data_IF_412211392087
#
_entry.id   IF_412211392087
#
_cell.length_a   1.000
_cell.length_b   1.000
_cell.length_c   1.000
_cell.angle_alpha   90.00
_cell.angle_beta   90.00
_cell.angle_gamma   90.00
#
_symmetry.space_group_name_H-M   'P 1'
#
loop_
_entity.id
_entity.type
_entity.pdbx_description
1 polymer ?
#
# COMPACT_ATOMS: atom_id res chain seq x y z
N UNK A 1 19.36 -0.91 -28.52
CA UNK A 1 18.14 -0.14 -27.85
C UNK A 1 17.29 -1.05 -26.95
N UNK A 2 16.41 -2.12 -27.40
CA UNK A 2 15.72 -3.12 -26.64
C UNK A 2 16.00 -3.45 -26.18
N UNK A 3 17.25 -4.05 -25.35
CA UNK A 3 17.88 -4.65 -24.72
C UNK A 3 18.23 -3.76 -23.54
N UNK A 4 18.70 -2.68 -23.53
CA UNK A 4 18.67 -1.47 -22.31
C UNK A 4 16.98 -1.20 -22.21
N UNK A 5 16.27 -1.16 -22.87
CA UNK A 5 14.76 -1.02 -22.38
C UNK A 5 14.04 -1.94 -21.44
N UNK A 6 14.55 -3.57 -21.97
CA UNK A 6 14.52 -4.55 -21.13
C UNK A 6 14.96 -4.46 -19.51
N UNK A 7 16.50 -4.30 -20.00
CA UNK A 7 16.87 -4.40 -18.88
C UNK A 7 17.16 -3.21 -17.60
N UNK A 8 16.93 -2.35 -18.06
CA UNK A 8 16.31 -0.72 -17.31
C UNK A 8 14.54 -1.44 -16.54
N UNK A 9 13.54 -1.86 -17.45
CA UNK A 9 12.55 -2.31 -17.07
C UNK A 9 12.03 -3.07 -15.85
N UNK A 10 13.23 -4.44 -16.24
CA UNK A 10 13.29 -5.39 -15.28
C UNK A 10 14.05 -4.76 -14.08
N UNK A 11 15.01 -3.81 -14.09
CA UNK A 11 15.71 -3.71 -12.70
C UNK A 11 14.79 -2.79 -11.90
N UNK A 12 14.38 -1.52 -12.76
CA UNK A 12 13.27 -0.95 -12.09
C UNK A 12 12.13 -1.63 -11.34
N UNK A 13 11.45 -2.68 -12.01
CA UNK A 13 10.42 -3.71 -11.44
C UNK A 13 11.16 -4.59 -10.18
N UNK A 14 12.51 -4.90 -10.46
CA UNK A 14 13.30 -5.59 -9.18
C UNK A 14 13.70 -4.64 -8.31
N UNK A 15 13.55 -3.57 -8.60
CA UNK A 15 13.95 -2.68 -6.92
C UNK A 15 12.48 -2.31 -6.40
N UNK A 16 11.72 -2.16 -7.11
CA UNK A 16 10.81 -1.85 -6.22
C UNK A 16 10.06 -3.37 -5.60
N UNK A 17 9.90 -4.27 -5.91
CA UNK A 17 9.60 -5.80 -5.11
C UNK A 17 10.80 -5.91 -4.09
N UNK A 18 11.68 -5.85 -4.06
CA UNK A 18 13.22 -5.87 -3.41
C UNK A 18 13.01 -4.82 -2.07
N UNK A 19 12.56 -4.10 -2.31
CA UNK A 19 11.76 -2.50 -1.03
C UNK A 19 10.88 -3.29 -0.36
N UNK A 20 10.04 -3.30 -1.60
CA UNK A 20 8.63 -4.24 -0.78
C UNK A 20 8.81 -5.52 0.14
N UNK A 21 9.39 -6.24 -0.02
CA UNK A 21 9.96 -7.34 0.92
C UNK A 21 10.44 -6.91 2.05
N UNK A 22 11.28 -6.16 1.63
CA UNK A 22 12.35 -5.55 2.70
C UNK A 22 11.33 -4.49 3.80
N UNK A 23 10.63 -3.97 3.38
CA UNK A 23 9.59 -3.44 4.45
C UNK A 23 8.64 -4.20 5.05
N UNK A 24 8.58 -5.22 4.83
CA UNK A 24 7.53 -6.29 4.80
C UNK A 24 8.27 -7.23 6.10
N UNK A 25 9.70 -7.49 5.55
CA UNK A 25 10.28 -8.03 6.74
C UNK A 25 10.42 -7.06 7.94
N UNK A 26 11.27 -6.29 7.92
CA UNK A 26 11.22 -5.18 8.64
C UNK A 26 10.68 -5.03 9.42
N UNK A 27 9.10 -4.35 9.21
CA UNK A 27 8.26 -3.88 9.95
C UNK A 27 7.12 -5.18 10.43
N UNK A 28 6.81 -5.95 9.58
CA UNK A 28 6.13 -6.56 10.02
C UNK A 28 6.24 -8.08 10.71
N UNK A 29 7.46 -8.58 10.18
CA UNK A 29 8.38 -9.43 10.88
C UNK A 29 8.93 -9.08 12.26
N UNK A 30 10.11 -8.74 11.52
CA UNK A 30 11.05 -8.40 12.23
C UNK A 30 10.84 -7.34 13.41
N UNK A 31 10.46 -6.23 13.15
CA UNK A 31 9.56 -5.31 14.63
C UNK A 31 8.37 -6.16 14.96
N UNK A 32 7.91 -6.75 14.65
CA UNK A 32 6.28 -7.09 15.42
C UNK A 32 6.78 -8.79 16.15
N UNK A 33 7.55 -9.21 15.65
CA UNK A 33 7.43 -10.64 16.34
C UNK A 33 8.92 -11.11 16.76
N UNK A 34 10.37 -10.15 16.64
CA UNK A 34 11.63 -11.09 16.56
C UNK A 34 11.60 -9.57 17.62
N UNK A 35 11.80 -8.30 17.64
CA UNK A 35 12.28 -7.68 18.74
C UNK A 35 11.36 -6.06 18.47
N UNK A 36 10.47 -5.85 18.90
CA UNK A 36 9.01 -5.33 19.10
C UNK A 36 10.11 -3.38 19.48
N UNK A 37 11.23 -4.02 19.98
CA UNK A 37 11.69 -2.38 21.02
C UNK A 37 13.15 -2.06 19.55
N UNK A 38 12.78 -2.58 18.61
CA UNK A 38 14.83 -2.04 17.52
C UNK A 38 14.67 -0.82 17.13
N UNK A 39 15.42 -0.47 17.36
CA UNK A 39 15.80 1.41 16.72
C UNK A 39 16.23 0.95 15.06
N UNK A 40 15.37 2.28 14.84
CA UNK A 40 16.01 2.38 13.29
C UNK A 40 17.11 1.90 12.82
N UNK A 41 18.47 2.40 13.22
CA UNK A 41 19.57 1.68 12.57
C UNK A 41 19.49 0.18 12.64
N UNK A 42 18.94 -0.29 14.00
CA UNK A 42 18.78 -2.27 13.62
C UNK A 42 17.76 -2.83 12.77
N UNK A 43 17.17 -1.69 12.21
CA UNK A 43 15.38 -1.85 11.64
C UNK A 43 16.42 -1.39 9.90
N UNK A 44 16.80 -0.44 9.69
CA UNK A 44 17.82 -0.40 7.97
C UNK A 44 19.03 -1.22 8.00
N UNK A 45 19.26 -2.13 9.29
CA UNK A 45 20.14 -3.52 9.19
C UNK A 45 20.04 -4.61 8.80
N UNK A 46 18.52 -4.65 8.86
CA UNK A 46 17.71 -6.09 9.02
C UNK A 46 17.01 -5.92 7.70
N UNK A 47 16.46 -4.52 7.39
CA UNK A 47 16.13 -4.47 5.64
C UNK A 47 17.35 -4.67 4.69
N UNK A 48 18.25 -4.43 5.08
CA UNK A 48 19.08 -4.53 3.83
C UNK A 48 19.84 -6.45 3.56
N UNK A 49 19.57 -6.65 4.73
CA UNK A 49 20.43 -7.86 5.28
C UNK A 49 19.11 -8.86 4.57
N UNK A 50 17.56 -8.56 4.76
CA UNK A 50 16.69 -9.11 3.86
C UNK A 50 16.63 -8.83 2.37
N UNK A 51 16.76 -7.99 1.67
CA UNK A 51 17.14 -7.97 0.58
C UNK A 51 18.06 -8.50 -0.20
N UNK A 52 19.76 -8.98 0.41
CA UNK A 52 20.55 -9.57 -0.17
C UNK A 52 19.93 -10.73 0.04
N UNK A 53 19.39 -11.59 1.14
CA UNK A 53 18.54 -12.81 1.40
C UNK A 53 17.56 -13.26 0.52
N UNK A 54 17.13 -11.95 -0.05
CA UNK A 54 15.58 -12.76 -0.61
C UNK A 54 16.01 -12.73 -2.05
N UNK A 55 17.37 -11.77 -2.76
CA UNK A 55 17.55 -11.51 -4.02
C UNK A 55 18.14 -12.76 -4.50
N UNK A 56 19.59 -13.24 -3.62
CA UNK A 56 19.33 -14.87 -3.38
C UNK A 56 18.80 -16.29 -3.99
N UNK A 57 17.62 -16.14 -2.90
CA UNK A 57 16.60 -16.90 -2.78
C UNK A 57 15.78 -16.83 -4.12
N UNK A 58 15.46 -15.60 -4.83
CA UNK A 58 14.40 -15.19 -5.93
C UNK A 58 15.47 -16.29 -7.08
N UNK A 59 17.09 -15.49 -7.10
CA UNK A 59 17.98 -16.12 -8.16
C UNK A 59 17.94 -17.41 -8.63
N UNK A 60 17.90 -17.95 -6.91
CA UNK A 60 17.96 -20.07 -7.40
C UNK A 60 16.84 -20.26 -7.70
N UNK A 61 15.62 -19.87 -7.47
CA UNK A 61 14.09 -19.78 -7.61
C UNK A 61 13.94 -20.07 -9.41
N UNK A 62 14.38 -18.73 -9.53
CA UNK A 62 14.57 -18.22 -11.51
C UNK A 62 15.29 -19.29 -11.65
N UNK A 63 16.81 -19.55 -11.62
CA UNK A 63 16.98 -20.61 -12.13
C UNK A 63 16.61 -22.45 -12.07
N UNK A 64 16.19 -22.63 -11.04
CA UNK A 64 15.23 -23.61 -10.34
C UNK A 64 13.56 -23.89 -11.90
N UNK A 65 13.25 -22.98 -11.72
CA UNK A 65 12.20 -22.96 -12.87
C UNK A 65 12.91 -23.13 -14.55
N UNK A 66 13.84 -22.55 -14.81
CA UNK A 66 14.42 -22.13 -15.68
C UNK A 66 14.95 -23.82 -16.47
N UNK A 67 15.68 -24.54 -15.25
CA UNK A 67 15.69 -26.06 -15.32
C UNK A 67 14.79 -26.97 -15.33
N UNK A 68 13.86 -26.57 -15.02
CA UNK A 68 12.54 -27.51 -14.74
C UNK A 68 11.56 -27.30 -16.39
N UNK A 69 12.13 -26.27 -16.72
CA UNK A 69 11.59 -26.55 -18.29
C UNK A 69 10.42 -25.46 -18.32
N UNK A 70 9.78 -24.68 -17.07
CA UNK A 70 8.67 -23.77 -17.12
C UNK A 70 8.55 -22.63 -17.95
N UNK A 71 7.62 -22.63 -19.03
CA UNK A 71 6.98 -21.79 -19.61
C UNK A 71 6.89 -20.27 -18.76
N UNK A 72 6.86 -18.99 -19.29
CA UNK A 72 6.95 -18.07 -18.55
C UNK A 72 4.89 -17.44 -18.94
N UNK A 73 4.27 -18.43 -19.64
CA UNK A 73 3.14 -18.63 -19.83
C UNK A 73 2.29 -19.02 -18.70
N UNK A 74 3.28 -20.15 -18.45
CA UNK A 74 2.22 -21.33 -17.23
C UNK A 74 2.69 -20.59 -16.27
N UNK A 75 3.59 -19.41 -15.58
CA UNK A 75 4.00 -18.77 -14.87
C UNK A 75 2.90 -17.60 -14.41
N UNK A 76 2.22 -16.91 -15.27
CA UNK A 76 1.65 -15.74 -15.56
C UNK A 76 0.37 -16.31 -15.55
N UNK A 77 -0.11 -17.33 -15.63
CA UNK A 77 -1.66 -18.26 -15.57
C UNK A 77 -1.48 -18.78 -14.28
N UNK A 78 -0.51 -19.22 -13.55
CA UNK A 78 -0.79 -19.72 -12.41
C UNK A 78 -0.33 -18.92 -11.14
N UNK A 79 0.37 -17.85 -11.24
CA UNK A 79 0.33 -16.31 -10.39
C UNK A 79 -1.39 -16.01 -10.02
N UNK A 80 -2.15 -16.13 -10.69
CA UNK A 80 -3.12 -15.65 -10.43
C UNK A 80 -4.62 -16.82 -9.78
N UNK A 81 -4.11 -18.02 -10.18
CA UNK A 81 -4.24 -19.31 -9.33
C UNK A 81 -3.88 -19.44 -7.80
N UNK A 82 -2.53 -18.63 -7.43
CA UNK A 82 -1.70 -18.92 -6.67
C UNK A 82 -2.45 -17.59 -5.71
N UNK A 83 -2.32 -16.18 -5.88
CA UNK A 83 -3.21 -14.97 -5.62
C UNK A 83 -4.04 -14.40 -5.13
N UNK A 84 -4.77 -15.28 -6.22
CA UNK A 84 -6.42 -14.09 -6.93
C UNK A 84 -7.07 -14.86 -5.70
N UNK A 85 -6.72 -15.78 -4.47
CA UNK A 85 -7.81 -16.09 -3.58
C UNK A 85 -7.64 -14.79 -2.17
N UNK A 86 -6.46 -14.22 -2.13
CA UNK A 86 -6.40 -12.88 -1.27
C UNK A 86 -7.06 -11.63 -1.99
N UNK A 87 -7.63 -11.42 -2.46
CA UNK A 87 -8.06 -10.29 -3.61
C UNK A 87 -8.98 -10.15 -2.87
N UNK A 88 -10.32 -10.54 -2.63
CA UNK A 88 -11.91 -10.45 -1.85
C UNK A 88 -11.61 -10.45 -0.51
N UNK A 89 -10.71 -11.46 0.32
CA UNK A 89 -10.49 -10.90 1.61
C UNK A 89 -10.14 -9.85 1.72
N UNK A 90 -8.83 -9.17 1.33
CA UNK A 90 -8.21 -8.24 1.32
C UNK A 90 -9.08 -6.78 1.08
N UNK A 91 -9.99 -6.71 0.12
CA UNK A 91 -10.86 -5.60 -0.32
C UNK A 91 -12.27 -5.64 0.98
N UNK A 92 -12.40 -6.85 1.53
CA UNK A 92 -13.45 -7.15 2.37
C UNK A 92 -13.04 -6.39 3.97
N UNK A 93 -11.22 -6.59 3.86
CA UNK A 93 -10.82 -5.90 5.11
C UNK A 93 -10.41 -4.31 5.05
N UNK A 94 -10.69 -4.14 4.16
CA UNK A 94 -10.39 -2.37 4.11
C UNK A 94 -12.34 -1.95 4.01
N UNK A 95 -13.38 -2.73 3.43
CA UNK A 95 -14.77 -2.33 3.08
C UNK A 95 -15.69 -2.97 4.35
N UNK A 96 -14.93 -3.91 5.14
CA UNK A 96 -15.94 -4.40 6.52
C UNK A 96 -15.40 -3.86 7.74
N UNK A 97 -16.29 -3.60 8.36
CA UNK A 97 -15.88 -3.28 9.60
C UNK A 97 -16.39 -4.73 10.80
N UNK A 98 -16.77 -5.66 9.94
CA UNK A 98 -17.07 -7.40 10.75
C UNK A 98 -16.24 -8.62 10.44
N UNK A 99 -15.06 -8.30 9.95
CA UNK A 99 -13.97 -9.28 9.14
C UNK A 99 -13.09 -10.21 10.35
N UNK A 100 -13.05 -11.07 10.77
CA UNK A 100 -12.09 -11.88 11.33
C UNK A 100 -10.56 -11.58 10.37
N UNK A 101 -9.69 -10.94 10.48
CA UNK A 101 -8.35 -11.03 9.42
C UNK A 101 -7.59 -12.39 9.86
N UNK A 102 -7.79 -12.97 10.74
CA UNK A 102 -6.80 -13.89 10.88
C UNK A 102 -6.70 -15.35 10.31
N UNK A 103 -7.70 -15.60 9.33
CA UNK A 103 -7.77 -17.15 8.90
C UNK A 103 -8.73 -17.20 7.44
N UNK A 104 -9.14 -16.12 6.53
CA UNK A 104 -9.63 -15.77 5.38
C UNK A 104 -8.81 -16.54 4.43
N UNK A 105 -7.19 -16.45 4.52
CA UNK A 105 -6.18 -16.63 2.91
C UNK A 105 -6.15 -18.19 3.48
N UNK A 106 -7.44 -18.75 2.73
CA UNK A 106 -7.24 -20.23 2.30
C UNK A 106 -7.07 -19.93 0.90
N UNK A 107 -5.64 -19.96 0.23
CA UNK A 107 -5.13 -20.25 -0.60
C UNK A 107 -5.71 -22.20 -0.94
N UNK A 108 -6.53 -22.01 -2.15
CA UNK A 108 -7.28 -23.85 -2.68
C UNK A 108 -5.48 -23.76 -3.23
N UNK A 109 -4.57 -24.44 -3.37
CA UNK A 109 -4.08 -25.39 -4.13
C UNK A 109 -4.46 -26.40 -4.44
N UNK A 110 -5.74 -27.13 -3.93
CA UNK A 110 -6.23 -28.39 -3.84
C UNK A 110 -7.39 -28.53 -5.59
N UNK A 111 -7.78 -27.28 -5.99
CA UNK A 111 -8.45 -27.33 -6.75
C UNK A 111 -7.64 -28.03 -8.15
N UNK A 112 -6.89 -28.05 -8.12
CA UNK A 112 -5.84 -28.95 -9.48
C UNK A 112 -6.17 -30.03 -9.89
N UNK A 113 -7.39 -31.13 -9.10
CA UNK A 113 -7.40 -32.50 -8.93
C UNK A 113 -8.47 -32.77 -9.41
N UNK A 114 -9.70 -31.72 -9.72
CA UNK A 114 -11.12 -31.96 -10.12
C UNK A 114 -11.17 -32.55 -11.62
N UNK A 115 -10.42 -33.85 -11.85
CA UNK A 115 -10.50 -34.45 -13.39
C UNK A 115 -9.39 -35.29 -13.85
N UNK A 116 -8.40 -34.68 -13.55
CA UNK A 116 -6.72 -35.53 -13.75
C UNK A 116 -6.52 -36.49 -12.85
N UNK A 117 -5.86 -37.59 -12.99
CA UNK A 117 -5.22 -38.70 -12.76
C UNK A 117 -3.99 -38.37 -12.19
N UNK A 118 -3.31 -37.58 -12.73
CA UNK A 118 -1.42 -36.76 -12.19
C UNK A 118 -1.92 -35.55 -13.13
N UNK A 119 -1.28 -34.87 -11.95
CA UNK A 119 -0.81 -33.34 -11.50
C UNK A 119 0.26 -33.06 -12.12
N UNK A 120 0.70 -32.96 -13.33
CA UNK A 120 1.53 -32.70 -14.00
C UNK A 120 1.62 -31.34 -14.79
N UNK A 121 2.68 -30.46 -15.26
CA UNK A 121 3.04 -29.42 -16.08
C UNK A 121 1.97 -29.18 -17.07
N UNK A 122 2.10 -30.44 -17.91
CA UNK A 122 1.17 -30.84 -19.35
C UNK A 122 -0.53 -30.31 -18.96
N UNK A 123 -0.75 -31.10 -18.30
CA UNK A 123 -2.18 -31.19 -17.48
C UNK A 123 -2.50 -30.08 -17.23
N UNK A 124 -1.82 -29.17 -16.09
CA UNK A 124 -2.26 -27.99 -15.39
C UNK A 124 -1.88 -26.74 -16.01
N UNK A 125 -1.31 -26.68 -17.45
CA UNK A 125 -1.56 -25.94 -18.72
C UNK A 125 -2.84 -25.58 -19.41
N UNK A 126 -3.62 -26.79 -19.37
CA UNK A 126 -4.44 -26.71 -20.29
C UNK A 126 -5.49 -25.35 -19.94
N UNK A 127 -6.30 -24.45 -21.01
CA UNK A 127 -6.79 -23.35 -20.78
C UNK A 127 -7.80 -23.24 -20.37
N UNK A 128 -8.75 -24.86 -19.91
CA UNK A 128 -9.68 -25.51 -18.98
C UNK A 128 -9.57 -25.07 -17.84
N UNK A 129 -8.14 -25.79 -17.38
CA UNK A 129 -7.77 -25.91 -16.08
C UNK A 129 -7.21 -25.03 -15.67
N UNK A 130 -6.48 -24.20 -15.90
CA UNK A 130 -6.04 -22.86 -15.57
C UNK A 130 -7.46 -21.90 -15.49
N UNK A 131 -8.43 -21.72 -16.35
CA UNK A 131 -9.64 -20.84 -16.11
C UNK A 131 -10.13 -21.32 -15.07
N UNK A 132 -10.47 -22.80 -14.96
CA UNK A 132 -10.91 -23.20 -13.40
C UNK A 132 -10.20 -22.69 -12.09
N UNK A 133 -9.33 -23.09 -12.21
CA UNK A 133 -8.48 -22.76 -11.74
C UNK A 133 -8.29 -21.56 -10.80
N UNK A 134 -8.45 -20.09 -11.69
CA UNK A 134 -8.36 -19.02 -11.80
C UNK A 134 -10.03 -18.60 -11.14
N UNK A 135 -10.91 -18.69 -11.79
CA UNK A 135 -12.38 -18.50 -11.59
C UNK A 135 -12.67 -19.44 -10.02
N UNK A 136 -12.30 -20.67 -9.32
CA UNK A 136 -12.08 -20.96 -8.58
C UNK A 136 -11.34 -20.23 -6.77
N UNK A 137 -10.14 -20.07 -7.55
CA UNK A 137 -9.35 -19.00 -6.37
C UNK A 137 -10.07 -17.88 -6.33
N UNK A 138 -10.51 -16.91 -7.66
CA UNK A 138 -11.13 -15.79 -6.81
C UNK A 138 -12.67 -15.96 -6.39
N UNK A 139 -13.51 -16.83 -6.62
CA UNK A 139 -15.14 -16.95 -6.11
C UNK A 139 -14.87 -17.52 -4.75
N UNK A 140 -13.58 -18.67 -4.51
CA UNK A 140 -14.18 -19.39 -3.54
C UNK A 140 -14.01 -18.43 -2.43
N UNK A 141 -13.49 -17.41 -2.17
CA UNK A 141 -13.57 -16.30 -0.92
C UNK A 141 -15.05 -15.99 -0.51
N UNK A 142 -15.58 -15.53 -1.45
CA UNK A 142 -17.24 -15.41 -1.65
C UNK A 142 -17.91 -16.48 -0.51
N UNK A 143 -17.27 -17.51 -0.66
CA UNK A 143 -18.61 -18.95 0.64
C UNK A 143 -17.06 -18.40 1.85
N UNK A 144 -16.18 -19.10 1.59
CA UNK A 144 -15.24 -19.10 2.61
C UNK A 144 -14.87 -17.88 3.75
N UNK A 145 -15.24 -16.54 3.21
CA UNK A 145 -15.63 -15.24 4.11
C UNK A 145 -16.83 -15.17 4.67
N UNK A 146 -17.92 -15.31 4.63
CA UNK A 146 -19.29 -15.39 5.07
C UNK A 146 -18.93 -16.44 6.35
N UNK A 147 -18.78 -18.21 5.69
CA UNK A 147 -19.02 -19.04 6.50
C UNK A 147 -17.53 -19.17 8.12
N UNK A 148 -16.42 -18.55 7.38
CA UNK A 148 -15.92 -18.44 8.17
C UNK A 148 -16.08 -17.07 9.47
N UNK A 149 -16.41 -16.29 8.93
CA UNK A 149 -17.11 -14.50 9.60
C UNK A 149 -18.70 -15.27 10.70
N UNK A 150 -19.34 -16.05 10.43
CA UNK A 150 -20.40 -16.62 11.21
C UNK A 150 -19.92 -18.12 11.86
N UNK A 151 -18.88 -18.93 11.62
CA UNK A 151 -18.52 -19.34 12.87
C UNK A 151 -17.57 -19.22 13.81
N UNK A 152 -16.83 -18.21 13.20
CA UNK A 152 -15.99 -17.23 14.92
C UNK A 152 -16.67 -16.03 15.08
N UNK A 153 -17.38 -15.65 14.46
CA UNK A 153 -18.66 -14.45 14.83
C UNK A 153 -17.65 -13.24 14.16
N UNK A 154 -18.01 -11.96 14.47
CA UNK A 154 -18.04 -10.90 13.43
C UNK A 154 -17.30 -10.47 14.96
N UNK A 155 -15.58 -9.75 14.37
CA UNK A 155 -15.09 -9.08 14.87
C UNK A 155 -15.46 -7.74 14.41
N UNK A 156 -16.61 -6.84 15.77
CA UNK A 156 -16.22 -4.96 15.18
C UNK A 156 -14.76 -3.95 15.29
N UNK A 157 -14.14 -4.02 14.20
CA UNK A 157 -12.90 -3.48 14.00
C UNK A 157 -13.55 -2.00 13.97
N UNK A 158 -12.81 -1.16 15.41
CA UNK A 158 -12.95 -0.07 14.89
C UNK A 158 -12.17 0.86 14.28
N UNK A 159 -12.26 1.15 13.02
CA UNK A 159 -11.20 1.98 11.85
C UNK A 159 -10.77 3.30 12.70
N UNK A 160 -11.13 4.02 13.58
CA UNK A 160 -10.15 5.17 14.20
C UNK A 160 -8.98 4.54 14.84
N UNK A 161 -8.72 3.16 15.06
CA UNK A 161 -7.47 3.14 15.35
C UNK A 161 -5.81 3.00 14.11
N UNK A 162 -6.77 2.98 12.74
CA UNK A 162 -5.95 3.46 12.04
C UNK A 162 -5.60 4.55 11.77
N UNK A 163 -6.05 5.41 12.31
CA UNK A 163 -5.56 7.03 12.71
C UNK A 163 -4.69 6.93 13.64
N UNK A 164 -4.49 6.40 14.63
CA UNK A 164 -3.39 6.72 15.31
C UNK A 164 -2.25 6.02 15.39
N UNK A 165 -1.91 4.97 14.31
CA UNK A 165 -0.32 4.64 13.61
C UNK A 165 0.24 5.57 13.21
N UNK A 166 1.44 5.89 14.40
CA UNK A 166 2.49 6.87 13.64
C UNK A 166 3.43 6.11 13.21
N UNK A 167 4.41 6.78 11.94
CA UNK A 167 5.62 6.15 11.52
C UNK A 167 6.75 5.56 12.61
N UNK A 168 7.75 4.94 12.64
CA UNK A 168 9.02 4.72 13.44
C UNK A 168 9.68 5.94 13.11
N UNK A 169 9.86 5.92 11.95
CA UNK A 169 10.38 7.51 11.41
C UNK A 169 10.53 8.51 12.21
N UNK A 170 9.48 8.66 11.98
CA UNK A 170 8.09 10.17 12.83
C UNK A 170 8.59 10.06 14.40
N UNK A 171 9.03 8.73 15.39
CA UNK A 171 8.89 8.95 16.91
C UNK A 171 10.50 9.20 16.14
N UNK A 172 11.31 8.58 15.88
CA UNK A 172 12.79 8.99 15.77
C UNK A 172 13.34 10.33 15.29
N UNK A 173 12.45 10.91 14.29
CA UNK A 173 12.40 12.27 14.34
C UNK A 173 11.84 13.12 14.97
N UNK A 174 10.97 12.80 15.95
CA UNK A 174 10.24 13.75 17.33
C UNK A 174 11.43 13.65 18.25
N UNK A 175 11.78 12.71 18.75
CA UNK A 175 12.65 12.27 19.64
C UNK A 175 14.01 13.01 19.35
N UNK A 176 14.52 12.98 18.36
CA UNK A 176 16.05 13.80 17.57
C UNK A 176 15.38 15.01 18.12
N UNK A 177 14.25 15.78 17.39
CA UNK A 177 14.06 17.27 18.05
C UNK A 177 13.79 17.47 19.30
N UNK A 178 13.41 16.30 20.07
CA UNK A 178 13.10 16.74 21.84
C UNK A 178 14.12 16.58 22.03
N UNK A 179 15.20 15.31 22.10
CA UNK A 179 16.59 15.09 22.58
C UNK A 179 18.04 16.26 22.41
N UNK A 180 17.78 17.32 21.47
CA UNK A 180 18.35 18.54 20.93
C UNK A 180 18.59 19.45 21.95
N UNK A 181 18.85 18.81 22.89
CA UNK A 181 18.60 19.99 24.34
C UNK A 181 20.29 20.21 24.86
N UNK A 182 21.24 20.05 23.34
CA UNK A 182 22.44 21.11 23.47
C UNK A 182 22.23 22.42 22.95
N UNK A 183 22.42 23.57 23.86
CA UNK A 183 22.64 24.49 23.66
C UNK A 183 23.87 24.93 23.20
N UNK A 184 23.95 24.80 21.68
CA UNK A 184 25.04 25.69 20.95
C UNK A 184 24.37 27.26 21.14
N UNK A 185 24.88 28.01 21.73
CA UNK A 185 24.39 29.72 21.72
C UNK A 185 24.46 30.33 20.66
N UNK A 186 24.66 29.91 19.49
CA UNK A 186 24.58 30.99 18.08
C UNK A 186 23.30 30.25 17.30
N UNK A 187 22.82 29.01 17.86
CA UNK A 187 21.71 28.79 17.16
C UNK A 187 20.15 29.63 18.10
N UNK A 188 20.14 31.00 17.55
CA UNK A 188 18.76 31.71 17.83
C UNK A 188 18.05 30.79 18.38
N UNK A 189 17.31 31.01 19.60
CA UNK A 189 16.03 30.13 19.93
C UNK A 189 15.15 31.02 19.87
N UNK A 190 14.08 31.30 18.47
CA UNK A 190 12.70 31.28 18.85
C UNK A 190 11.87 30.64 18.03
N UNK A 191 12.30 29.44 17.05
CA UNK A 191 12.00 29.03 15.90
C UNK A 191 10.74 27.67 16.21
N UNK A 192 10.81 27.21 17.69
CA UNK A 192 10.35 25.90 18.10
C UNK A 192 8.98 26.21 18.68
N UNK A 193 8.95 27.63 19.30
CA UNK A 193 7.51 27.94 19.87
C UNK A 193 6.51 28.46 18.75
N UNK A 194 7.12 28.72 17.72
CA UNK A 194 6.32 29.61 16.68
C UNK A 194 5.76 28.06 15.68
N UNK A 195 6.82 26.81 15.77
CA UNK A 195 6.48 25.85 14.72
C UNK A 195 5.31 25.10 15.55
N UNK A 196 5.24 24.68 17.09
CA UNK A 196 4.23 24.47 17.66
C UNK A 196 3.29 25.08 17.83
N UNK A 197 3.29 26.38 17.89
CA UNK A 197 1.89 27.34 17.55
C UNK A 197 1.41 27.94 16.40
N UNK A 198 2.30 27.59 15.78
CA UNK A 198 1.63 27.51 13.99
C UNK A 198 1.12 26.30 13.88
N UNK A 199 1.57 25.21 14.21
CA UNK A 199 1.02 23.69 13.66
C UNK A 199 -0.35 23.60 14.33
N UNK A 200 -0.71 24.22 15.72
CA UNK A 200 -2.05 23.97 16.67
C UNK A 200 -3.12 24.81 15.91
N UNK A 201 -2.70 26.36 15.57
CA UNK A 201 -3.70 27.01 14.68
C UNK A 201 -4.08 26.36 13.28
N UNK A 202 -3.00 25.66 12.80
CA UNK A 202 -3.61 24.73 11.39
C UNK A 202 -3.97 24.13 11.84
N UNK A 203 -3.76 23.14 12.50
CA UNK A 203 -4.50 21.85 12.93
C UNK A 203 -5.91 22.16 13.20
N UNK A 204 -6.34 23.33 14.14
CA UNK A 204 -7.86 24.15 14.78
C UNK A 204 -8.45 23.86 13.17
N UNK A 205 -7.60 24.68 12.32
CA UNK A 205 -8.46 25.26 11.29
C UNK A 205 -8.65 24.47 10.13
N UNK A 206 -7.87 23.07 10.61
CA UNK A 206 -8.17 22.22 9.39
C UNK A 206 -9.35 21.26 10.14
N UNK A 207 -9.37 21.31 11.13
CA UNK A 207 -10.63 20.14 12.17
C UNK A 207 -11.60 20.81 11.60
N UNK A 208 -11.83 22.14 11.23
CA UNK A 208 -13.35 22.75 10.85
C UNK A 208 -13.78 22.38 9.15
N UNK A 209 -12.60 21.89 8.75
CA UNK A 209 -12.66 21.66 7.16
C UNK A 209 -12.88 20.12 7.13
N UNK A 210 -12.64 19.36 7.37
CA UNK A 210 -12.52 17.53 7.45
C UNK A 210 -13.85 17.29 7.26
N UNK A 211 -15.22 17.72 7.31
CA UNK A 211 -16.74 17.46 7.59
C UNK A 211 -16.70 17.80 5.74
N UNK A 212 -16.55 18.91 5.29
CA UNK A 212 -16.33 18.97 4.09
C UNK A 212 -15.70 18.33 3.00
N UNK A 213 -14.12 17.99 3.59
CA UNK A 213 -13.57 16.88 2.87
C UNK A 213 -13.81 15.52 2.82
N UNK A 214 -14.97 15.04 4.04
CA UNK A 214 -15.07 14.17 4.22
C UNK A 214 -16.18 13.64 3.13
N UNK A 215 -17.25 14.68 3.00
CA UNK A 215 -18.64 14.67 1.89
C UNK A 215 -17.65 14.81 0.39
N UNK A 216 -17.19 15.37 0.35
CA UNK A 216 -16.20 14.99 -1.01
C UNK A 216 -15.41 14.00 -1.65
N UNK A 217 -15.11 13.19 -0.42
CA UNK A 217 -14.22 12.13 -0.57
C UNK A 217 -15.46 10.74 -0.70
N UNK A 218 -16.30 10.94 -0.11
CA UNK A 218 -17.49 9.85 -0.22
C UNK A 218 -18.14 10.02 -1.70
N UNK A 219 -18.16 11.13 -1.98
CA UNK A 219 -19.12 11.48 -3.55
C UNK A 219 -17.86 11.00 -4.26
N UNK A 220 -16.56 11.24 -4.45
CA UNK A 220 -15.57 10.69 -5.55
C UNK A 220 -15.50 8.72 -4.95
N UNK A 221 -15.91 8.42 -3.63
CA UNK A 221 -15.59 7.00 -3.51
C UNK A 221 -17.01 6.25 -4.49
N UNK A 222 -17.99 7.05 -3.94
CA UNK A 222 -18.91 6.47 -5.21
C UNK A 222 -19.16 6.21 -6.26
N UNK A 223 -18.92 7.05 -6.62
CA UNK A 223 -18.08 7.60 -8.17
C UNK A 223 -16.96 6.38 -8.67
N UNK A 224 -15.95 6.76 -8.47
CA UNK A 224 -15.10 5.15 -8.66
C UNK A 224 -15.60 3.90 -8.35
N UNK A 225 -16.13 3.43 -7.19
CA UNK A 225 -17.18 2.26 -7.13
C UNK A 225 -17.99 1.79 -8.06
N UNK A 226 -18.65 2.49 -8.90
CA UNK A 226 -19.77 2.74 -9.80
C UNK A 226 -18.70 2.53 -11.17
N UNK A 227 -18.10 3.12 -11.26
CA UNK A 227 -17.07 2.93 -12.94
C UNK A 227 -16.44 1.72 -12.65
N UNK A 228 -15.21 1.17 -11.69
CA UNK A 228 -14.93 0.11 -11.58
C UNK A 228 -15.61 -1.02 -11.33
N UNK A 229 -16.97 -0.88 -10.77
CA UNK A 229 -17.80 -2.05 -11.18
C UNK A 229 -18.38 -1.92 -11.98
N UNK A 230 -18.92 -1.39 -13.09
CA UNK A 230 -19.41 -1.32 -14.30
C UNK A 230 -18.55 -1.69 -15.45
N UNK A 231 -16.94 -0.62 -15.19
CA UNK A 231 -16.26 -1.57 -15.91
C UNK A 231 -15.85 -3.33 -15.72
N UNK A 232 -15.73 -3.55 -14.57
CA UNK A 232 -15.48 -5.27 -13.93
C UNK A 232 -16.61 -6.02 -14.66
N UNK A 233 -17.67 -5.63 -14.60
CA UNK A 233 -18.78 -6.56 -15.27
C UNK A 233 -18.88 -6.65 -16.63
N UNK A 234 -18.95 -5.35 -17.89
CA UNK A 234 -18.40 -5.15 -18.91
C UNK A 234 -17.40 -5.71 -19.12
N UNK A 235 -16.08 -5.87 -19.29
CA UNK A 235 -15.19 -6.40 -19.52
C UNK A 235 -14.80 -7.98 -18.96
N UNK A 236 -14.87 -8.10 -17.83
CA UNK A 236 -14.81 -9.95 -17.32
C UNK A 236 -15.94 -10.86 -17.21
N UNK A 237 -17.21 -10.26 -17.33
CA UNK A 237 -18.67 -10.79 -17.29
C UNK A 237 -19.13 -10.73 -18.89
N UNK A 238 -19.85 -9.29 -19.37
CA UNK A 238 -20.69 -9.42 -20.15
C UNK A 238 -19.45 -9.69 -21.81
N UNK A 239 -18.54 -9.15 -21.51
CA UNK A 239 -17.73 -9.29 -22.63
C UNK A 239 -16.88 -10.86 -22.87
N UNK A 240 -16.03 -11.25 -21.75
CA UNK A 240 -16.13 -12.51 -22.58
C UNK A 240 -16.95 -13.76 -22.31
N UNK A 241 -17.92 -13.81 -21.43
CA UNK A 241 -19.03 -14.73 -21.43
C UNK A 241 -19.93 -15.19 -22.68
N UNK A 242 -20.05 -14.00 -23.53
CA UNK A 242 -20.67 -13.94 -24.77
C UNK A 242 -20.09 -14.81 -25.84
N UNK A 243 -18.48 -14.25 -25.65
CA UNK A 243 -17.43 -14.36 -26.94
C UNK A 243 -17.06 -16.05 -26.84
N UNK A 244 -16.94 -16.46 -25.44
CA UNK A 244 -16.42 -18.17 -24.99
C UNK A 244 -17.36 -18.90 -25.53
N UNK A 245 -18.81 -18.43 -24.62
CA UNK A 245 -20.29 -19.12 -24.80
C UNK A 245 -20.40 -19.86 -26.76
N UNK A 246 -19.81 -18.93 -27.65
CA UNK A 246 -20.43 -18.43 -28.62
C UNK A 246 -19.22 -19.36 -29.96
N UNK A 247 -18.41 -19.68 -29.46
CA UNK A 247 -16.91 -19.97 -29.51
C UNK A 247 -16.41 -19.05 -30.85
N UNK A 248 -16.74 -17.69 -30.13
CA UNK A 248 -15.62 -16.78 -31.77
C UNK A 248 -14.68 -16.67 -31.95
N UNK A 249 -14.05 -16.80 -33.23
CA UNK A 249 -12.94 -17.01 -33.36
C UNK A 249 -12.84 -15.39 -33.85
N UNK A 250 -11.51 -14.67 -33.59
CA UNK A 250 -11.40 -13.13 -34.06
C UNK A 250 -11.25 -13.10 -35.56
N UNK A 251 -12.01 -12.43 -36.07
CA UNK A 251 -11.76 -12.17 -37.43
C UNK A 251 -10.16 -11.31 -37.68
N UNK A 252 -9.91 -10.87 -38.68
CA UNK A 252 -8.43 -10.19 -38.80
C UNK A 252 -8.84 -8.83 -38.76
N UNK A 253 -9.85 -8.44 -38.74
CA UNK A 253 -10.05 -6.48 -39.12
C UNK A 253 -10.95 -6.49 -37.29
N UNK A 254 -11.47 -7.44 -37.17
CA UNK A 254 -11.57 -6.90 -35.44
C UNK A 254 -10.47 -7.38 -34.68
N UNK A 255 -10.10 -8.16 -34.71
CA UNK A 255 -8.47 -8.23 -33.96
C UNK A 255 -7.68 -7.10 -34.08
N UNK A 256 -7.60 -6.15 -35.22
CA UNK A 256 -7.29 -5.13 -35.19
C UNK A 256 -7.35 -3.87 -35.29
N UNK A 257 -8.47 -4.03 -34.88
CA UNK A 257 -9.49 -2.62 -33.88
C UNK A 257 -8.95 -2.77 -32.47
N UNK A 258 -9.25 -4.03 -32.72
CA UNK A 258 -8.95 -4.39 -30.76
C UNK A 258 -7.15 -3.92 -30.58
N UNK A 259 -6.70 -4.53 -30.75
CA UNK A 259 -5.39 -4.22 -30.66
C UNK A 259 -4.50 -2.68 -30.47
N UNK A 260 -5.97 -1.77 -32.09
CA UNK A 260 -5.67 -0.28 -32.02
C UNK A 260 -6.18 0.14 -30.79
N UNK A 261 -7.15 -0.55 -29.84
CA UNK A 261 -7.98 0.33 -29.41
C UNK A 261 -6.64 0.31 -27.51
N UNK A 262 -6.32 -0.93 -27.54
CA UNK A 262 -5.56 -1.34 -26.08
C UNK A 262 -4.12 -0.52 -26.82
N UNK A 263 -3.85 0.17 -28.21
CA UNK A 263 -2.53 1.05 -27.50
C UNK A 263 -2.57 2.27 -27.56
N UNK A 264 -3.89 2.81 -27.87
CA UNK A 264 -4.35 3.71 -27.67
C UNK A 264 -4.54 4.51 -26.44
N UNK A 265 -5.19 3.05 -25.55
CA UNK A 265 -5.60 3.30 -24.18
C UNK A 265 -4.04 3.41 -23.92
N UNK A 266 -3.07 2.01 -23.51
CA UNK A 266 -1.95 1.95 -23.19
C UNK A 266 -1.14 3.86 -23.22
N UNK A 267 -1.09 4.24 -24.09
CA UNK A 267 -0.24 5.33 -24.36
C UNK A 267 -1.00 6.61 -23.75
N UNK A 268 -2.55 6.26 -23.52
CA UNK A 268 -3.06 7.35 -22.68
C UNK A 268 -2.80 7.62 -21.19
N UNK A 269 -2.73 6.14 -20.83
CA UNK A 269 -2.50 5.64 -19.41
C UNK A 269 -1.28 5.86 -18.69
N UNK A 270 -0.02 5.77 -20.11
CA UNK A 270 1.41 6.16 -19.79
C UNK A 270 1.62 7.16 -19.76
N UNK A 271 0.51 8.21 -20.06
CA UNK A 271 0.93 9.42 -20.27
C UNK A 271 0.54 10.51 -19.21
N UNK A 272 -0.75 9.93 -18.66
CA UNK A 272 -1.45 9.91 -17.32
C UNK A 272 -0.71 9.77 -16.18
N UNK A 273 -0.04 8.74 -16.02
CA UNK A 273 0.87 7.93 -15.11
C UNK A 273 2.51 8.69 -14.84
N UNK A 274 2.80 9.15 -16.14
CA UNK A 274 4.09 9.61 -16.22
C UNK A 274 3.97 11.07 -16.03
N UNK A 275 2.79 12.00 -16.42
CA UNK A 275 2.62 13.21 -16.69
C UNK A 275 2.11 13.70 -15.45
N UNK A 276 0.76 12.82 -14.66
CA UNK A 276 0.41 12.95 -13.40
C UNK A 276 0.85 13.24 -12.72
N UNK A 277 1.86 12.83 -11.73
CA UNK A 277 2.37 12.90 -10.52
C UNK A 277 3.30 14.15 -11.11
N UNK A 278 3.87 14.28 -12.07
CA UNK A 278 4.77 15.78 -11.72
C UNK A 278 3.76 17.20 -12.52
N UNK A 279 2.70 17.21 -12.60
CA UNK A 279 1.90 18.29 -13.06
C UNK A 279 0.82 18.29 -11.42
N UNK A 280 0.83 17.25 -11.11
CA UNK A 280 0.25 17.66 -9.35
C UNK A 280 1.67 18.05 -8.63
N UNK A 281 2.62 17.43 -8.80
CA UNK A 281 3.76 18.00 -7.80
C UNK A 281 4.59 19.30 -8.17
N UNK A 282 4.11 19.70 -9.30
CA UNK A 282 4.78 20.64 -9.62
C UNK A 282 5.64 21.59 -8.72
N UNK A 283 4.73 21.88 -7.84
CA UNK A 283 5.27 22.90 -7.03
C UNK A 283 6.32 22.68 -6.10
N UNK A 284 5.95 21.44 -5.35
CA UNK A 284 7.20 20.69 -4.76
C UNK A 284 8.14 20.83 -5.48
N UNK A 285 8.00 19.92 -6.52
CA UNK A 285 9.53 20.39 -7.11
C UNK A 285 9.78 21.66 -7.37
N UNK A 286 9.52 22.41 -7.73
CA UNK A 286 10.11 23.86 -8.10
C UNK A 286 10.48 25.03 -6.16
N UNK A 287 9.88 24.31 -5.49
CA UNK A 287 10.13 24.70 -4.43
C UNK A 287 11.75 23.90 -3.99
N UNK A 288 11.67 22.57 -4.00
CA UNK A 288 12.48 21.78 -4.24
C UNK A 288 14.35 22.10 -4.68
N UNK A 289 14.03 22.59 -6.09
CA UNK A 289 14.99 22.48 -6.60
C UNK A 289 15.46 24.13 -6.80
N UNK A 290 14.48 25.20 -6.06
CA UNK A 290 15.04 26.18 -6.15
C UNK A 290 15.34 26.27 -4.56
N UNK A 291 15.24 25.55 -3.40
CA UNK A 291 16.09 25.49 -2.18
C UNK A 291 17.35 24.53 -2.95
N UNK A 292 17.33 23.56 -3.50
CA UNK A 292 18.71 23.14 -4.19
C UNK A 292 19.75 24.43 -4.50
N UNK A 293 19.36 25.14 -5.63
CA UNK A 293 19.49 26.52 -6.24
C UNK A 293 20.41 26.94 -5.21
N UNK A 294 20.03 27.90 -3.99
CA UNK A 294 19.98 28.54 -2.96
C UNK A 294 21.12 28.12 -1.87
N UNK A 295 21.11 26.71 -1.92
CA UNK A 295 22.27 26.37 -1.06
C UNK A 295 23.38 26.06 -2.20
N UNK A 296 23.42 25.48 -3.17
CA UNK A 296 24.57 25.97 -3.95
C UNK A 296 25.18 26.96 -4.56
N UNK A 297 24.43 28.21 -4.50
CA UNK A 297 24.88 29.38 -4.59
C UNK A 297 25.42 30.02 -3.47
N UNK A 298 25.41 29.68 -1.97
CA UNK A 298 26.12 30.05 -1.27
C UNK A 298 24.75 30.99 -0.79
N UNK A 299 23.49 31.18 -1.07
CA UNK A 299 22.28 32.00 -0.96
C UNK A 299 21.17 31.50 0.53
N UNK A 300 21.93 30.83 0.76
CA UNK A 300 20.91 30.03 2.29
C UNK A 300 20.13 31.21 3.19
N UNK A 301 20.74 32.37 2.90
CA UNK A 301 19.76 33.08 4.48
C UNK A 301 18.55 33.53 3.54
N UNK A 302 18.05 33.47 1.80
CA UNK A 302 17.04 33.05 1.48
C UNK A 302 16.07 32.24 1.43
N UNK A 303 16.88 30.70 1.40
CA UNK A 303 16.03 29.71 2.03
C UNK A 303 15.60 29.80 3.68
N UNK A 304 16.38 30.58 4.33
CA UNK A 304 15.91 30.74 5.37
C UNK A 304 14.54 31.58 5.78
N UNK A 305 14.78 32.80 5.29
CA UNK A 305 13.63 33.29 5.19
C UNK A 305 12.69 33.15 4.47
N UNK A 306 12.21 32.52 3.36
CA UNK A 306 11.39 31.54 2.74
C UNK A 306 10.67 30.33 3.90
N UNK A 307 11.02 29.75 4.51
CA UNK A 307 11.14 28.95 5.55
C UNK A 307 10.41 29.64 6.86
N UNK A 308 10.69 30.91 6.83
CA UNK A 308 10.52 31.39 8.31
C UNK A 308 9.18 32.66 7.98
N UNK A 309 8.94 32.53 6.70
CA UNK A 309 7.29 33.24 5.97
C UNK A 309 6.22 31.98 5.72
N UNK A 310 6.89 30.86 5.52
CA UNK A 310 6.26 30.07 4.70
C UNK A 310 6.53 28.79 5.89
N UNK A 311 6.02 28.64 7.20
CA UNK A 311 6.48 27.34 8.14
C UNK A 311 5.32 26.57 7.73
N UNK A 312 4.03 26.63 7.04
CA UNK A 312 2.89 25.50 7.29
C UNK A 312 3.68 24.51 6.02
N UNK A 313 4.62 25.09 5.02
CA UNK A 313 5.43 24.11 4.13
C UNK A 313 6.73 23.40 4.66
N UNK A 314 7.19 23.42 5.80
CA UNK A 314 8.12 23.23 6.73
C UNK A 314 7.94 21.29 6.99
N UNK A 315 8.60 20.22 6.75
CA UNK A 315 7.99 19.35 6.97
C UNK A 315 8.08 18.76 8.75
N UNK A 316 9.02 19.32 9.28
CA UNK A 316 9.02 19.51 10.66
C UNK A 316 7.13 20.18 10.86
N UNK A 317 7.21 21.02 10.60
CA UNK A 317 5.37 22.18 10.90
C UNK A 317 4.98 21.14 10.43
N UNK A 318 4.44 20.33 9.12
CA UNK A 318 3.34 19.71 8.91
C UNK A 318 3.26 18.53 9.63
N UNK A 319 4.26 17.86 10.23
CA UNK A 319 4.77 16.51 11.15
C UNK A 319 3.56 17.00 12.65
N UNK A 320 4.07 18.13 12.85
CA UNK A 320 3.30 18.66 14.17
C UNK A 320 2.29 18.77 14.14
N UNK A 321 1.91 19.38 13.04
CA UNK A 321 0.54 19.56 12.62
C UNK A 321 -0.48 18.15 12.62
N UNK A 322 0.17 17.15 11.94
CA UNK A 322 -0.33 15.61 12.32
C UNK A 322 -0.37 14.98 13.28
N UNK A 323 0.46 15.18 14.04
CA UNK A 323 0.32 14.65 15.26
C UNK A 323 -0.88 15.98 16.22
N UNK A 324 -0.23 16.91 16.30
CA UNK A 324 -1.57 17.63 16.93
C UNK A 324 -2.95 17.46 16.26
N UNK A 325 -3.18 17.17 15.55
CA UNK A 325 -4.49 16.80 14.65
C UNK A 325 -4.83 15.30 15.34
N UNK A 326 -3.75 14.56 15.22
CA UNK A 326 -4.00 13.37 16.03
C UNK A 326 -4.57 13.14 17.50
N UNK A 327 -3.72 14.31 18.12
CA UNK A 327 -4.15 14.33 19.40
C UNK A 327 -5.19 14.77 19.90
N UNK A 328 -5.68 15.65 19.14
CA UNK A 328 -7.08 16.50 18.50
C UNK A 328 -8.19 15.79 17.87
N UNK A 329 -8.57 14.93 19.19
CA UNK A 329 -9.65 13.60 18.88
C UNK A 329 -10.99 14.24 18.93
N UNK A 330 -11.51 14.22 17.74
CA UNK A 330 -12.86 14.54 16.86
C UNK A 330 -13.40 13.19 17.04
N UNK A 331 -14.46 12.59 17.55
CA UNK A 331 -15.33 11.15 16.27
C UNK A 331 -16.72 12.22 16.99
N UNK A 332 -17.61 12.22 16.02
CA UNK A 332 -18.80 12.96 15.47
C UNK A 332 -18.91 14.55 16.46
N UNK A 333 -17.82 15.12 16.43
CA UNK A 333 -17.96 16.69 17.19
C UNK A 333 -17.84 16.24 18.69
N UNK A 334 -17.65 15.33 19.31
CA UNK A 334 -17.12 15.15 20.35
C UNK A 334 -15.37 14.53 20.90
N UNK A 335 -14.91 15.52 21.95
CA UNK A 335 -13.67 14.99 22.70
C UNK A 335 -13.85 13.32 23.29
N UNK A 336 -13.49 12.69 22.64
CA UNK A 336 -13.49 11.42 23.33
C UNK A 336 -12.03 11.26 24.69
N UNK A 337 -12.39 11.34 25.63
CA UNK A 337 -11.36 11.32 26.89
C UNK A 337 -11.61 9.47 26.91
N UNK A 338 -10.36 8.79 26.67
CA UNK A 338 -9.89 7.33 26.53
C UNK A 338 -10.89 6.29 26.98
N UNK A 339 -11.77 4.94 26.33
CA UNK A 339 -11.99 4.10 26.67
C UNK A 339 -10.91 3.22 25.88
N UNK A 340 -10.41 1.67 26.30
CA UNK A 340 -9.50 1.25 25.70
C UNK A 340 -9.62 0.71 24.41
N UNK A 341 -8.63 0.46 23.44
CA UNK A 341 -8.45 0.11 22.32
C UNK A 341 -8.18 -1.13 22.07
N UNK A 342 -8.91 -2.06 21.61
CA UNK A 342 -8.60 -3.50 21.20
C UNK A 342 -7.66 -4.00 19.78
N UNK A 343 -6.16 -4.08 20.24
CA UNK A 343 -4.97 -4.24 19.28
C UNK A 343 -4.71 -6.21 19.11
N UNK A 344 -4.73 -6.68 17.61
CA UNK A 344 -4.22 -7.99 17.72
C UNK A 344 -2.97 -8.32 18.66
N UNK A 345 -3.14 -9.14 19.35
CA UNK A 345 -1.93 -10.10 20.00
C UNK A 345 -0.51 -9.08 20.17
N UNK A 346 -0.68 -8.40 21.22
CA UNK A 346 0.54 -8.75 22.56
C UNK A 346 0.41 -7.51 23.31
N UNK A 347 0.02 -6.40 22.90
CA UNK A 347 0.01 -5.50 23.69
C UNK A 347 -1.17 -5.88 25.35
N UNK A 348 -1.91 -6.76 25.15
CA UNK A 348 -3.12 -6.60 26.40
C UNK A 348 -2.32 -7.20 27.67
N UNK A 349 -0.85 -7.82 27.64
CA UNK A 349 -0.24 -8.39 28.73
C UNK A 349 0.03 -6.93 29.66
N UNK A 350 0.13 -5.83 28.76
CA UNK A 350 0.55 -4.89 29.90
C UNK A 350 -0.78 -3.83 30.71
N UNK A 351 -1.85 -4.58 29.90
CA UNK A 351 -3.41 -3.49 30.07
C UNK A 351 -3.64 -4.17 31.14
N UNK A 352 -3.57 -5.52 31.46
CA UNK A 352 -4.37 -6.62 32.60
C UNK A 352 -3.43 -6.60 34.00
N UNK A 353 -2.44 -5.96 33.44
CA UNK A 353 -1.75 -5.85 34.72
C UNK A 353 -2.05 -4.72 35.43
N UNK A 354 -2.38 -3.61 34.76
CA UNK A 354 -2.45 -2.24 35.67
C UNK A 354 -3.91 -1.93 36.14
N UNK A 355 -5.00 -3.01 35.71
CA UNK A 355 -6.34 -3.29 36.03
C UNK A 355 -6.26 -3.82 37.72
N UNK A 356 -4.76 -4.58 37.95
CA UNK A 356 -5.08 -5.22 39.38
C UNK A 356 -4.56 -5.23 40.30
N UNK A 357 -3.65 -4.23 40.15
CA UNK A 357 -2.90 -3.29 41.44
C UNK A 357 -3.52 -2.23 42.17
#
# INVERSE_FOLDING_TARGET
MSLLLVFMAVTSAMSAELIAVSSIFTYDIFRTYIDPKASGKKLILMSHASVVVFAYVMAGFAIGLYYAGISMGYLYELMGVIIGGAVLPSALTLLSKNQKLGRGHFHAPYCYSLGHNAVVVDTTFEDDAMLTGNVVALLSPLIIVPVLTLVFKPQKFDWNILKTISRVDEEEELLEAESSQSPDPERLAPVKSQIVTAAQEIAMAKAEDLEAESARLNKAFKFALTICGGLAICLILLWPIPMYGSGYIFSKKFFTGWVTVLFIWSFITAYIVIIGPLWEGREGCYTTFRGIYWDLTGQSYKLREWQNSHPEQLHAVRSQVSAQLSEMRYVDGRTVEGDGYTTPAQIDATLEKDEKS
#
